data_IF_368161881914
#
_entry.id   IF_368161881914
#
_cell.length_a   1.000
_cell.length_b   1.000
_cell.length_c   1.000
_cell.angle_alpha   90.00
_cell.angle_beta   90.00
_cell.angle_gamma   90.00
#
_symmetry.space_group_name_H-M   'P 1'
#
loop_
_entity.id
_entity.type
_entity.pdbx_description
1 polymer ?
#
# COMPACT_ATOMS: atom_id res chain seq x y z
N UNK A 1 -35.95 1.46 53.49
CA UNK A 1 -34.46 0.82 53.23
C UNK A 1 -33.30 2.53 53.58
N UNK A 2 -32.11 2.06 53.97
CA UNK A 2 -30.91 2.65 54.44
C UNK A 2 -30.63 3.45 53.05
N UNK A 3 -30.57 4.66 52.86
CA UNK A 3 -30.23 5.47 52.12
C UNK A 3 -28.40 5.06 52.03
N UNK A 4 -27.80 4.24 50.97
CA UNK A 4 -26.96 4.20 51.53
C UNK A 4 -25.37 5.11 50.78
N UNK A 5 -25.90 6.08 50.22
CA UNK A 5 -25.36 7.12 50.16
C UNK A 5 -25.40 8.70 50.17
N UNK A 6 -24.32 9.98 51.05
CA UNK A 6 -24.68 10.88 51.33
C UNK A 6 -25.04 11.53 50.37
N UNK A 7 -25.39 12.22 50.34
CA UNK A 7 -25.70 13.55 49.14
C UNK A 7 -24.66 13.91 48.49
N UNK A 8 -23.82 14.20 49.20
CA UNK A 8 -22.25 14.87 48.54
C UNK A 8 -21.97 14.02 46.69
N UNK A 9 -22.26 12.77 47.76
CA UNK A 9 -21.05 11.78 47.09
C UNK A 9 -22.05 11.36 45.64
N UNK A 10 -23.75 12.09 45.73
CA UNK A 10 -24.45 11.63 44.60
C UNK A 10 -23.88 12.91 43.56
N UNK A 11 -24.04 13.89 44.13
CA UNK A 11 -23.29 14.93 43.19
C UNK A 11 -21.99 14.72 42.45
N UNK A 12 -20.64 14.47 43.18
CA UNK A 12 -19.70 13.76 42.55
C UNK A 12 -20.03 12.43 41.48
N UNK A 13 -20.58 11.68 41.79
CA UNK A 13 -21.06 10.95 40.99
C UNK A 13 -21.47 11.17 39.67
N UNK A 14 -22.61 12.38 39.65
CA UNK A 14 -23.22 13.16 38.46
C UNK A 14 -21.98 14.26 37.30
N UNK A 15 -21.55 14.54 38.74
CA UNK A 15 -20.05 15.55 37.80
C UNK A 15 -19.28 14.59 37.08
N UNK A 16 -19.09 13.72 37.75
CA UNK A 16 -17.89 12.46 37.14
C UNK A 16 -18.90 11.97 35.84
N UNK A 17 -19.99 11.24 35.57
CA UNK A 17 -20.59 10.88 34.45
C UNK A 17 -20.86 11.77 33.66
N UNK A 18 -21.02 13.21 34.05
CA UNK A 18 -20.99 14.29 33.11
C UNK A 18 -19.43 14.71 32.36
N UNK A 19 -18.42 14.35 32.89
CA UNK A 19 -17.19 14.65 32.47
C UNK A 19 -16.46 13.57 31.39
N UNK A 20 -17.23 12.13 32.23
CA UNK A 20 -16.93 11.59 30.75
C UNK A 20 -17.97 11.36 29.44
N UNK A 21 -19.23 11.87 29.68
CA UNK A 21 -20.07 11.91 28.40
C UNK A 21 -19.74 13.12 27.74
N UNK A 22 -18.73 14.77 28.21
CA UNK A 22 -18.16 15.56 27.61
C UNK A 22 -16.73 15.09 27.14
N UNK A 23 -16.10 13.90 27.68
CA UNK A 23 -14.93 13.78 26.93
C UNK A 23 -15.26 12.77 25.72
N UNK A 24 -16.14 12.15 26.02
CA UNK A 24 -16.55 11.34 24.92
C UNK A 24 -16.79 11.90 23.76
N UNK A 25 -17.67 13.16 23.95
CA UNK A 25 -17.88 13.66 22.75
C UNK A 25 -16.60 14.70 22.17
N UNK A 26 -16.14 14.72 22.95
CA UNK A 26 -14.52 15.87 22.11
C UNK A 26 -14.15 14.69 21.54
N UNK A 27 -13.70 13.74 21.73
CA UNK A 27 -13.09 12.72 21.59
C UNK A 27 -13.61 11.97 19.97
N UNK A 28 -14.76 11.96 19.94
CA UNK A 28 -15.74 11.89 18.98
C UNK A 28 -15.57 12.81 17.72
N UNK A 29 -15.97 13.87 18.01
CA UNK A 29 -15.93 14.93 17.43
C UNK A 29 -14.64 15.10 16.41
N UNK A 30 -13.43 15.23 17.53
CA UNK A 30 -12.12 15.04 16.70
C UNK A 30 -11.94 13.96 15.86
N UNK A 31 -12.23 12.57 16.35
CA UNK A 31 -12.01 11.68 15.42
C UNK A 31 -13.01 11.67 14.31
N UNK A 32 -14.54 12.31 14.42
CA UNK A 32 -14.94 12.63 12.86
C UNK A 32 -14.58 13.74 12.19
N UNK A 33 -13.96 15.43 12.62
CA UNK A 33 -12.98 15.63 11.90
C UNK A 33 -11.98 15.52 11.09
N UNK A 34 -11.45 14.40 11.72
CA UNK A 34 -10.30 14.02 11.42
C UNK A 34 -10.35 12.93 10.15
N UNK A 35 -11.96 12.25 9.84
CA UNK A 35 -12.10 11.86 9.64
C UNK A 35 -12.42 12.29 7.77
N UNK A 36 -13.09 13.32 8.28
CA UNK A 36 -13.67 14.08 7.34
C UNK A 36 -12.76 14.54 6.33
N UNK A 37 -12.04 14.48 6.74
CA UNK A 37 -10.75 15.24 5.99
C UNK A 37 -10.00 14.52 5.16
N UNK A 38 -10.07 13.33 5.18
CA UNK A 38 -9.73 11.73 4.63
C UNK A 38 -10.77 11.46 3.36
N UNK A 39 -12.02 11.27 4.04
CA UNK A 39 -13.13 10.96 3.04
C UNK A 39 -13.54 12.63 2.06
N UNK A 40 -13.15 14.03 2.09
CA UNK A 40 -12.76 15.04 1.05
C UNK A 40 -11.60 14.93 0.26
N UNK A 41 -11.15 13.91 -0.10
CA UNK A 41 -10.15 13.38 -1.24
C UNK A 41 -10.31 14.77 -2.35
N UNK A 42 -11.88 13.92 -2.62
CA UNK A 42 -12.22 14.51 -4.16
C UNK A 42 -12.31 15.80 -4.30
N UNK A 43 -12.70 16.45 -3.16
CA UNK A 43 -12.76 18.39 -2.76
C UNK A 43 -11.51 18.86 -2.52
N UNK A 44 -10.26 18.39 -2.80
CA UNK A 44 -9.18 18.83 -2.71
C UNK A 44 -7.98 18.16 -3.39
N UNK A 45 -9.01 18.04 -4.74
CA UNK A 45 -7.66 17.61 -6.21
C UNK A 45 -6.85 19.22 -6.57
N UNK A 46 -5.48 19.62 -6.07
CA UNK A 46 -4.63 20.34 -6.61
C UNK A 46 -4.26 20.41 -7.95
N UNK A 47 -4.27 19.49 -8.83
CA UNK A 47 -4.38 19.61 -10.08
C UNK A 47 -5.62 18.93 -10.96
N UNK A 48 -5.79 19.55 -11.89
CA UNK A 48 -7.13 18.65 -13.20
C UNK A 48 -6.27 17.92 -13.97
N UNK A 49 -6.38 16.56 -14.13
CA UNK A 49 -6.04 15.41 -14.81
C UNK A 49 -7.12 15.35 -16.05
N UNK A 50 -6.80 15.58 -17.08
CA UNK A 50 -7.41 15.65 -18.54
C UNK A 50 -7.19 14.19 -19.20
N UNK A 51 -8.17 13.87 -19.77
CA UNK A 51 -8.47 12.85 -20.15
C UNK A 51 -7.40 11.42 -19.87
N UNK A 52 -6.50 10.40 -20.65
CA UNK A 52 -5.77 9.75 -20.68
C UNK A 52 -4.41 9.95 -19.88
N UNK A 53 -3.68 9.71 -18.17
CA UNK A 53 -2.82 10.15 -18.01
C UNK A 53 -1.91 8.86 -17.64
N UNK A 54 -0.63 8.62 -18.33
CA UNK A 54 -0.18 7.34 -17.70
C UNK A 54 1.19 7.83 -16.91
N UNK A 55 1.54 8.87 -16.74
CA UNK A 55 2.49 9.34 -15.59
C UNK A 55 2.22 8.78 -14.16
N UNK A 56 2.49 7.96 -13.39
CA UNK A 56 1.96 7.95 -11.87
C UNK A 56 2.56 9.40 -11.29
N UNK A 57 3.86 9.61 -11.15
CA UNK A 57 3.90 11.00 -10.72
C UNK A 57 2.38 12.34 -10.53
N UNK A 58 2.08 12.61 -11.61
CA UNK A 58 1.52 13.37 -11.52
C UNK A 58 -0.30 13.28 -10.40
N UNK A 59 -0.43 11.70 -10.41
CA UNK A 59 -1.65 11.43 -9.69
C UNK A 59 -1.12 11.67 -8.01
N UNK A 60 0.34 11.66 -7.69
CA UNK A 60 0.80 12.16 -6.08
C UNK A 60 0.25 13.11 -5.96
N UNK A 61 0.15 14.29 -6.38
CA UNK A 61 -0.14 15.80 -5.75
C UNK A 61 -1.70 15.60 -5.15
N UNK A 62 -2.65 14.77 -6.00
CA UNK A 62 -4.05 14.58 -5.46
C UNK A 62 -4.52 13.35 -4.61
N UNK A 63 -3.46 12.25 -5.11
CA UNK A 63 -3.43 11.37 -4.25
C UNK A 63 -1.99 10.63 -3.27
N UNK A 64 -1.94 11.56 -2.29
CA UNK A 64 -0.52 11.18 -1.59
C UNK A 64 -0.59 10.16 -1.33
N UNK A 65 -1.49 9.70 -0.50
CA UNK A 65 -1.50 7.94 0.41
C UNK A 65 -1.43 6.74 -0.65
N UNK A 66 -2.03 6.75 -1.67
CA UNK A 66 -2.08 5.85 -2.75
C UNK A 66 -1.11 5.88 -3.40
N UNK A 67 -0.43 6.83 -3.87
CA UNK A 67 0.97 7.15 -4.82
C UNK A 67 2.21 7.05 -3.26
N UNK A 68 1.84 6.51 -2.40
CA UNK A 68 3.39 6.10 -0.99
C UNK A 68 2.69 4.84 -1.30
N UNK A 69 1.46 4.25 -0.88
CA UNK A 69 1.71 2.69 -0.55
C UNK A 69 2.20 2.45 -2.12
N UNK A 70 1.68 2.71 -3.16
CA UNK A 70 2.21 2.33 -4.65
C UNK A 70 4.03 2.43 -4.33
N UNK A 71 4.73 3.41 -4.64
CA UNK A 71 5.63 3.34 -3.68
C UNK A 71 6.32 2.69 -3.19
N UNK A 72 5.88 2.24 -1.77
CA UNK A 72 6.23 1.46 -1.29
C UNK A 72 6.47 0.11 -1.51
N UNK A 73 5.61 -0.10 -3.09
CA UNK A 73 6.23 -1.69 -3.60
C UNK A 73 7.04 -1.48 -4.07
N UNK A 74 8.34 -0.94 -4.37
CA UNK A 74 9.76 -0.90 -4.51
C UNK A 74 10.64 -1.67 -3.94
N UNK A 75 10.05 -1.53 -2.62
CA UNK A 75 11.01 -2.16 -1.37
C UNK A 75 11.25 -3.50 -2.09
N UNK A 76 12.59 -3.96 -2.32
CA UNK A 76 12.71 -5.28 -2.30
C UNK A 76 13.53 -6.03 -1.07
N UNK A 77 12.89 -5.67 0.06
CA UNK A 77 13.84 -6.26 1.36
C UNK A 77 13.41 -7.92 1.91
N UNK A 78 12.18 -7.91 1.04
CA UNK A 78 10.85 -8.90 1.47
C UNK A 78 11.05 -10.26 0.76
N UNK A 79 11.90 -11.25 1.60
CA UNK A 79 12.67 -12.78 1.25
C UNK A 79 11.53 -13.39 1.92
N UNK A 80 10.07 -13.83 1.15
CA UNK A 80 9.66 -15.15 1.92
C UNK A 80 9.80 -16.41 0.78
N UNK A 81 10.08 -17.77 1.75
CA UNK A 81 10.10 -19.31 0.74
C UNK A 81 9.50 -19.00 -0.32
N UNK A 82 8.12 -18.86 -0.60
CA UNK A 82 7.07 -19.06 -1.36
C UNK A 82 7.10 -17.12 -2.14
N UNK A 83 7.14 -16.23 -1.65
CA UNK A 83 6.66 -15.16 -2.92
C UNK A 83 7.89 -13.96 -2.29
N UNK A 84 8.54 -13.47 -2.68
CA UNK A 84 9.51 -12.41 -2.66
C UNK A 84 8.87 -11.02 -3.49
N UNK A 85 9.59 -9.74 -2.77
CA UNK A 85 10.08 -8.85 -3.77
C UNK A 85 11.54 -8.72 -4.24
N UNK A 86 11.81 -9.46 -4.69
CA UNK A 86 13.09 -9.36 -5.01
C UNK A 86 13.40 -10.28 -6.53
N UNK A 87 13.70 -10.23 -7.62
CA UNK A 87 13.93 -10.96 -8.78
C UNK A 87 14.79 -12.16 -8.70
N UNK A 88 14.69 -13.12 -8.64
CA UNK A 88 15.22 -14.46 -8.37
C UNK A 88 15.63 -14.90 -9.70
N UNK A 89 16.39 -15.71 -10.13
CA UNK A 89 16.17 -16.90 -11.27
C UNK A 89 15.89 -18.19 -10.71
N UNK A 90 14.46 -18.31 -11.70
CA UNK A 90 13.54 -19.65 -11.01
C UNK A 90 14.50 -20.77 -12.20
N UNK A 91 14.93 -20.48 -12.98
CA UNK A 91 15.76 -21.63 -13.75
C UNK A 91 17.11 -21.98 -13.08
N UNK A 92 18.05 -21.05 -12.80
CA UNK A 92 18.84 -21.60 -11.61
C UNK A 92 18.58 -22.32 -10.16
N UNK A 93 17.30 -22.00 -9.78
CA UNK A 93 16.66 -23.16 -8.79
C UNK A 93 16.28 -24.09 -9.27
N UNK A 94 15.70 -24.23 -9.93
CA UNK A 94 14.87 -25.64 -10.95
C UNK A 94 15.45 -25.75 -12.30
N UNK A 95 16.62 -26.18 -12.31
CA UNK A 95 17.00 -25.93 -13.96
C UNK A 95 15.91 -27.29 -15.10
N UNK A 96 15.78 -28.51 -14.23
CA UNK A 96 14.48 -29.11 -15.00
C UNK A 96 13.11 -28.41 -15.75
N UNK A 97 13.31 -27.00 -15.25
CA UNK A 97 12.53 -26.06 -15.95
C UNK A 97 12.79 -25.60 -17.21
N UNK A 98 14.04 -25.46 -17.60
CA UNK A 98 14.78 -25.52 -19.01
C UNK A 98 14.36 -26.88 -19.95
N UNK A 99 14.47 -27.57 -19.40
CA UNK A 99 14.48 -29.18 -20.13
C UNK A 99 12.93 -28.96 -20.73
N UNK A 100 11.85 -28.62 -19.43
CA UNK A 100 10.38 -28.77 -19.83
C UNK A 100 9.50 -27.92 -20.88
N UNK A 101 10.48 -26.54 -20.73
CA UNK A 101 10.21 -25.37 -21.59
C UNK A 101 11.22 -25.28 -22.90
N UNK A 102 11.67 -26.34 -23.06
CA UNK A 102 13.32 -26.21 -24.53
C UNK A 102 12.20 -25.82 -25.28
N UNK A 103 12.96 -25.02 -26.38
CA UNK A 103 11.86 -24.58 -27.63
C UNK A 103 11.42 -23.49 -27.43
N UNK A 104 10.63 -22.83 -26.03
CA UNK A 104 9.90 -21.67 -25.47
C UNK A 104 10.62 -21.06 -24.90
N UNK A 105 10.42 -19.51 -25.33
CA UNK A 105 11.24 -18.41 -24.36
C UNK A 105 11.50 -18.29 -23.21
N UNK A 106 10.80 -18.86 -22.44
CA UNK A 106 11.06 -18.92 -20.75
C UNK A 106 11.88 -20.20 -20.46
N UNK A 107 12.15 -20.81 -21.23
CA UNK A 107 13.62 -21.82 -21.31
C UNK A 107 14.92 -20.71 -20.90
N UNK A 108 14.60 -19.57 -21.60
CA UNK A 108 15.81 -18.51 -21.68
C UNK A 108 15.83 -17.62 -20.50
N UNK A 109 14.94 -17.42 -19.61
CA UNK A 109 14.55 -16.45 -18.67
C UNK A 109 13.70 -16.67 -17.95
N UNK A 110 13.62 -16.89 -16.81
CA UNK A 110 12.87 -17.12 -16.10
C UNK A 110 12.55 -15.94 -14.74
N UNK A 111 12.47 -15.37 -14.18
CA UNK A 111 12.88 -14.72 -12.60
C UNK A 111 11.20 -14.43 -11.88
N UNK A 112 11.68 -14.61 -10.31
CA UNK A 112 10.35 -14.36 -9.75
C UNK A 112 9.92 -12.75 -9.71
N UNK A 113 8.89 -12.45 -10.00
CA UNK A 113 8.22 -11.19 -9.74
C UNK A 113 8.19 -10.41 -8.74
N UNK A 114 8.48 -8.77 -8.92
CA UNK A 114 8.92 -8.17 -7.78
C UNK A 114 7.65 -6.58 -8.42
N UNK A 115 8.59 -5.50 -7.56
CA UNK A 115 7.13 -4.63 -7.47
C UNK A 115 7.15 -3.93 -8.55
N UNK A 116 5.86 -3.49 -9.01
CA UNK A 116 5.19 -2.86 -10.18
C UNK A 116 5.87 -2.05 -11.05
N UNK A 117 6.59 -0.76 -10.22
CA UNK A 117 7.72 0.02 -10.62
C UNK A 117 8.84 -0.24 -11.53
N UNK A 118 9.06 -1.86 -11.37
CA UNK A 118 10.02 -2.42 -12.16
C UNK A 118 9.42 -3.01 -13.40
N UNK A 119 8.39 -3.37 -13.79
CA UNK A 119 7.54 -3.81 -14.61
C UNK A 119 8.22 -3.64 -16.45
N UNK A 120 8.52 -2.68 -16.56
CA UNK A 120 9.38 -1.73 -17.74
C UNK A 120 10.90 -2.01 -17.31
N UNK A 121 11.35 -2.45 -16.57
CA UNK A 121 12.86 -2.78 -16.31
C UNK A 121 12.69 -4.27 -17.02
N UNK A 122 12.15 -4.48 -16.15
CA UNK A 122 11.92 -6.31 -16.17
C UNK A 122 11.82 -7.00 -17.52
N UNK A 123 11.18 -6.08 -18.16
CA UNK A 123 10.42 -6.78 -19.64
C UNK A 123 11.40 -6.62 -20.26
N UNK A 124 11.97 -5.42 -20.15
CA UNK A 124 13.25 -5.19 -21.11
C UNK A 124 14.42 -5.46 -20.94
N UNK A 125 14.88 -5.98 -19.88
CA UNK A 125 16.02 -6.73 -19.41
C UNK A 125 15.67 -8.37 -19.26
N UNK A 126 14.46 -8.64 -20.18
CA UNK A 126 14.32 -10.25 -20.22
C UNK A 126 14.75 -10.82 -21.35
N UNK A 127 15.17 -11.45 -21.75
CA UNK A 127 15.74 -13.13 -23.00
C UNK A 127 14.74 -12.97 -23.52
N UNK A 128 13.47 -13.35 -22.73
CA UNK A 128 12.36 -14.10 -23.71
C UNK A 128 12.18 -13.35 -24.68
N UNK A 129 12.28 -11.71 -24.41
CA UNK A 129 11.23 -11.02 -26.13
C UNK A 129 12.05 -10.51 -26.88
N UNK A 130 13.57 -11.50 -27.04
CA UNK A 130 14.65 -11.66 -28.03
C UNK A 130 15.65 -10.03 -28.32
N UNK A 131 15.47 -9.46 -27.86
CA UNK A 131 15.98 -8.33 -27.92
C UNK A 131 17.19 -8.25 -26.66
N UNK A 132 18.54 -8.59 -27.24
CA UNK A 132 20.18 -8.37 -26.73
C UNK A 132 20.04 -7.10 -26.60
N UNK A 133 20.41 -6.29 -25.39
CA UNK A 133 20.45 -5.04 -25.08
C UNK A 133 22.24 -4.68 -25.64
N UNK A 134 22.79 -5.44 -26.52
CA UNK A 134 24.10 -5.57 -26.72
C UNK A 134 24.16 -5.77 -28.01
N UNK A 135 24.55 -5.04 -28.83
CA UNK A 135 25.45 -5.03 -29.92
C UNK A 135 26.84 -5.40 -29.95
N UNK A 136 27.43 -6.04 -30.24
CA UNK A 136 28.92 -6.60 -30.80
C UNK A 136 29.37 -7.39 -29.64
#
# INVERSE_FOLDING_TARGET
MKDKFKPWQRWVLFALAMAVIFASGVIISFLMEHSAEVVNVDYKKKIKINGIEARSIIFAENYPREYKTWVDTTSTDLHSRLNGRTSIDVLAQRPEMVILWAGYAFSKDYSTPRGHMYALQDIVHSLRTGAPMGGG
#
